data_IF_331064255450
#
_entry.id   IF_331064255450
#
_cell.length_a   1.000
_cell.length_b   1.000
_cell.length_c   1.000
_cell.angle_alpha   90.00
_cell.angle_beta   90.00
_cell.angle_gamma   90.00
#
_symmetry.space_group_name_H-M   'P 1'
#
loop_
_entity.id
_entity.type
_entity.pdbx_description
1 polymer ?
#
# COMPACT_ATOMS: atom_id res chain seq x y z
N UNK A 1 19.01 10.33 -2.80
CA UNK A 1 18.60 10.95 -1.81
C UNK A 1 17.26 10.55 -1.25
N UNK A 2 16.84 9.69 -0.30
CA UNK A 2 15.61 9.15 -0.27
C UNK A 2 14.76 9.62 1.12
N UNK A 3 13.94 10.56 0.75
CA UNK A 3 12.97 11.01 1.52
C UNK A 3 11.86 10.60 1.40
N UNK A 4 11.23 10.32 2.54
CA UNK A 4 9.97 9.53 3.37
C UNK A 4 8.71 9.80 2.85
N UNK A 5 8.08 8.98 1.62
CA UNK A 5 7.60 8.95 0.40
C UNK A 5 7.33 7.47 0.07
N UNK A 6 6.77 6.68 1.33
CA UNK A 6 6.15 5.17 0.78
C UNK A 6 6.55 3.82 -0.27
N UNK A 7 7.78 4.52 -1.10
CA UNK A 7 8.40 3.51 -1.92
C UNK A 7 9.43 2.38 -0.92
N UNK A 8 10.16 3.03 0.10
CA UNK A 8 11.32 2.47 0.59
C UNK A 8 10.75 0.97 1.47
N UNK A 9 9.38 0.54 1.30
CA UNK A 9 9.41 -0.82 2.23
C UNK A 9 9.86 -2.14 1.57
N UNK A 10 10.21 -1.75 -0.04
CA UNK A 10 10.55 -3.43 -0.56
C UNK A 10 11.91 -3.35 -0.22
N UNK A 11 13.16 -2.52 -0.50
CA UNK A 11 14.08 -2.70 0.66
C UNK A 11 14.44 -3.28 1.35
N UNK A 12 14.09 -2.71 2.37
CA UNK A 12 14.19 -3.68 3.78
C UNK A 12 13.60 -5.36 3.75
N UNK A 13 12.45 -5.47 2.97
CA UNK A 13 12.10 -6.87 2.78
C UNK A 13 13.12 -7.76 1.92
N UNK A 14 13.75 -6.95 1.04
CA UNK A 14 14.82 -7.71 0.19
C UNK A 14 15.87 -8.01 1.27
N UNK A 15 16.19 -6.95 2.31
CA UNK A 15 17.05 -7.07 3.37
C UNK A 15 17.06 -8.40 3.96
N UNK A 16 15.65 -8.62 4.57
CA UNK A 16 15.63 -9.30 5.53
C UNK A 16 15.07 -10.71 5.39
N UNK A 17 15.41 -11.13 3.26
CA UNK A 17 15.15 -12.21 2.43
C UNK A 17 13.05 -12.75 2.83
N UNK A 18 12.48 -11.70 2.72
CA UNK A 18 11.43 -11.94 2.96
C UNK A 18 10.78 -11.30 0.94
N UNK A 19 11.74 -10.85 0.21
CA UNK A 19 11.53 -10.91 -1.16
C UNK A 19 12.97 -10.95 -1.60
N UNK A 20 13.13 -12.11 -2.83
CA UNK A 20 14.40 -12.05 -3.83
C UNK A 20 15.04 -11.22 -4.26
N UNK A 21 14.36 -10.39 -4.57
CA UNK A 21 14.97 -9.12 -4.86
C UNK A 21 13.99 -7.64 -4.80
N UNK A 22 14.48 -7.03 -5.45
CA UNK A 22 13.54 -5.16 -5.11
C UNK A 22 12.22 -5.45 -6.82
N UNK A 23 11.06 -5.19 -6.20
CA UNK A 23 10.12 -5.00 -7.33
C UNK A 23 10.58 -3.60 -7.89
N UNK A 24 10.59 -3.79 -9.22
CA UNK A 24 11.17 -2.61 -9.90
C UNK A 24 9.64 -2.18 -10.91
N UNK A 25 9.55 -1.10 -10.67
CA UNK A 25 8.06 -0.82 -12.04
C UNK A 25 9.05 -0.02 -13.33
N UNK A 26 9.11 -1.35 -13.95
CA UNK A 26 9.97 -0.82 -15.42
C UNK A 26 9.28 0.52 -15.89
N UNK A 27 7.95 1.12 -15.51
CA UNK A 27 7.23 2.32 -16.54
C UNK A 27 7.45 3.57 -15.66
N UNK A 28 7.74 3.75 -14.05
CA UNK A 28 7.68 4.86 -12.96
C UNK A 28 9.26 4.65 -12.40
N UNK A 29 10.25 5.84 -12.81
CA UNK A 29 11.35 5.86 -12.08
C UNK A 29 11.01 7.78 -11.54
N UNK A 30 10.05 7.41 -10.52
CA UNK A 30 9.96 8.52 -9.49
C UNK A 30 9.95 8.10 -8.17
N UNK A 31 10.20 9.09 -7.26
CA UNK A 31 10.25 8.59 -5.50
C UNK A 31 8.86 8.72 -5.19
N UNK A 32 8.01 8.57 -5.58
CA UNK A 32 6.45 8.02 -4.89
C UNK A 32 6.54 6.53 -5.52
N UNK A 33 6.83 5.68 -6.25
CA UNK A 33 6.81 4.61 -6.94
C UNK A 33 5.07 4.07 -7.02
N UNK A 34 5.24 3.01 -7.49
CA UNK A 34 3.70 2.40 -8.16
C UNK A 34 3.30 1.83 -6.62
N UNK A 35 4.13 1.13 -5.70
CA UNK A 35 3.79 -0.21 -4.49
C UNK A 35 3.66 1.24 -3.67
N UNK A 36 2.76 1.41 -2.54
CA UNK A 36 2.63 1.81 -1.45
C UNK A 36 2.47 0.74 -0.18
N UNK A 37 3.33 0.91 0.72
CA UNK A 37 2.80 0.71 2.18
C UNK A 37 2.82 1.17 3.24
N UNK A 38 1.98 1.26 4.16
CA UNK A 38 1.94 1.69 5.38
C UNK A 38 0.96 1.36 6.55
N UNK A 39 1.47 1.12 7.47
CA UNK A 39 0.90 0.87 9.03
C UNK A 39 0.59 2.14 9.51
N UNK A 40 -0.81 2.21 9.84
CA UNK A 40 -1.68 3.22 10.73
C UNK A 40 -1.92 2.74 12.18
N UNK A 41 -1.62 3.57 12.85
CA UNK A 41 -2.31 3.00 14.18
C UNK A 41 -3.48 2.80 14.69
N UNK A 42 -4.07 2.01 15.70
CA UNK A 42 -5.71 2.10 16.01
C UNK A 42 -5.88 3.14 16.28
N UNK A 43 -7.51 2.82 15.55
CA UNK A 43 -8.55 4.08 15.14
C UNK A 43 -7.85 5.57 14.41
N UNK A 44 -6.69 5.29 13.51
CA UNK A 44 -6.55 6.22 12.41
C UNK A 44 -7.73 5.97 11.39
N UNK A 45 -8.24 6.98 11.17
CA UNK A 45 -9.17 7.40 10.15
C UNK A 45 -10.72 7.19 10.24
N UNK A 46 -10.88 6.51 11.71
CA UNK A 46 -12.04 6.22 12.23
C UNK A 46 -12.25 4.89 12.56
N UNK A 47 -11.19 3.79 11.70
CA UNK A 47 -11.16 2.73 11.83
C UNK A 47 -11.42 2.01 13.12
N UNK A 48 -11.83 0.77 13.37
CA UNK A 48 -12.19 0.09 14.50
C UNK A 48 -11.12 -0.16 15.47
N UNK A 49 -11.07 0.49 16.24
CA UNK A 49 -9.57 0.36 17.92
C UNK A 49 -9.65 -0.82 18.32
N UNK A 50 -10.87 -1.73 18.40
CA UNK A 50 -10.55 -3.21 19.18
C UNK A 50 -9.96 -3.64 18.17
N UNK A 51 -9.75 -3.97 17.19
CA UNK A 51 -8.99 -4.50 15.82
C UNK A 51 -7.50 -4.68 15.73
N UNK A 52 -7.51 -3.08 16.72
CA UNK A 52 -5.72 -2.99 16.63
C UNK A 52 -5.26 -2.02 15.00
N UNK A 53 -4.22 -1.60 15.09
CA UNK A 53 -3.47 -1.35 14.12
C UNK A 53 -3.97 -2.22 12.66
N UNK A 54 -3.81 -1.44 11.96
CA UNK A 54 -3.80 -1.97 10.41
C UNK A 54 -2.76 -1.63 9.60
N UNK A 55 -2.34 -2.14 8.27
CA UNK A 55 -1.38 -1.85 7.44
C UNK A 55 -2.34 -1.61 6.26
N UNK A 56 -1.84 -0.82 5.22
CA UNK A 56 -2.36 -0.92 3.80
C UNK A 56 -1.06 -0.64 2.82
N UNK A 57 -1.71 -2.07 1.74
CA UNK A 57 -0.87 -2.65 0.30
C UNK A 57 -1.61 -1.67 -0.82
N UNK A 58 -0.83 -0.84 -1.26
CA UNK A 58 -1.66 -0.68 -2.78
C UNK A 58 -0.43 -0.19 -3.72
N UNK A 59 -1.53 -0.55 -4.97
CA UNK A 59 -0.38 -0.30 -6.66
C UNK A 59 -1.46 1.04 -7.05
N UNK A 60 -0.54 2.02 -7.61
CA UNK A 60 -1.44 3.02 -8.26
C UNK A 60 -1.65 2.62 -9.59
N UNK A 61 -0.76 2.18 -10.24
CA UNK A 61 -0.97 2.11 -11.81
C UNK A 61 -0.55 0.50 -12.12
N UNK A 62 -1.33 -0.45 -12.90
CA UNK A 62 -1.40 -1.60 -12.76
C UNK A 62 -0.99 -2.02 -14.64
N UNK A 63 -1.23 -0.73 -15.65
CA UNK A 63 -0.97 -0.36 -16.81
C UNK A 63 -2.32 -0.54 -17.81
N UNK A 64 -3.08 -1.81 -17.49
CA UNK A 64 -3.90 -2.66 -18.49
C UNK A 64 -5.50 -2.65 -17.88
N UNK A 65 -5.47 -1.87 -16.70
CA UNK A 65 -6.79 -2.51 -16.11
C UNK A 65 -7.74 -0.96 -16.02
N UNK A 66 -9.11 -0.91 -15.87
CA UNK A 66 -9.59 0.22 -15.60
C UNK A 66 -9.14 -0.16 -13.95
N UNK A 67 -9.44 1.71 -13.11
CA UNK A 67 -10.24 1.65 -11.86
C UNK A 67 -11.37 1.53 -11.10
N UNK A 68 -11.29 0.54 -10.66
CA UNK A 68 -10.29 -0.49 -9.41
C UNK A 68 -10.41 -1.71 -10.59
N UNK A 69 -9.09 -2.08 -9.86
CA UNK A 69 -8.62 -3.48 -10.80
C UNK A 69 -9.50 -4.55 -10.34
N UNK A 70 -10.04 -5.61 -11.06
CA UNK A 70 -10.69 -6.18 -10.56
C UNK A 70 -10.55 -7.36 -9.36
N UNK A 71 -9.02 -7.34 -9.31
CA UNK A 71 -8.65 -8.66 -8.36
C UNK A 71 -8.67 -7.33 -6.77
N UNK A 72 -8.88 -6.22 -7.20
CA UNK A 72 -8.90 -5.21 -5.68
C UNK A 72 -9.45 -5.70 -4.88
N UNK A 73 -8.97 -5.54 -3.41
CA UNK A 73 -10.01 -6.22 -2.45
C UNK A 73 -11.01 -4.74 -1.67
N UNK A 74 -10.34 -3.78 -2.26
CA UNK A 74 -10.69 -2.26 -1.64
C UNK A 74 -9.80 -2.19 -0.05
N UNK A 75 -9.85 -1.14 0.59
CA UNK A 75 -9.71 -1.06 1.68
C UNK A 75 -9.83 0.69 2.38
N UNK A 76 -11.35 0.43 3.00
CA UNK A 76 -11.77 1.87 3.86
C UNK A 76 -11.78 1.80 5.01
N UNK A 77 -11.80 3.15 6.09
CA UNK A 77 -12.08 3.19 7.26
C UNK A 77 -13.05 4.09 6.91
N UNK A 78 -13.89 5.10 7.90
CA UNK A 78 -15.23 5.50 7.69
C UNK A 78 -14.92 7.03 7.04
N UNK A 79 -13.50 7.57 7.56
CA UNK A 79 -13.37 8.55 7.11
C UNK A 79 -12.34 9.07 6.12
N UNK A 80 -11.56 7.58 5.21
CA UNK A 80 -11.07 7.68 4.44
C UNK A 80 -11.09 6.53 3.72
N UNK A 81 -11.19 5.90 2.32
CA UNK A 81 -10.94 5.23 1.64
C UNK A 81 -9.83 5.13 0.52
N UNK A 82 -9.19 4.24 0.71
CA UNK A 82 -7.53 3.95 -0.14
C UNK A 82 -8.21 3.58 -1.66
N UNK A 83 -9.24 2.85 -1.85
CA UNK A 83 -9.36 2.71 -3.53
C UNK A 83 -9.45 3.87 -4.53
N UNK A 84 -10.06 5.20 -3.82
CA UNK A 84 -9.54 6.17 -4.82
C UNK A 84 -8.29 6.64 -4.82
N UNK A 85 -7.18 6.25 -4.45
CA UNK A 85 -5.74 6.71 -4.62
C UNK A 85 -5.06 5.30 -5.49
N UNK A 86 -5.33 4.65 -4.89
CA UNK A 86 -4.60 3.03 -6.01
C UNK A 86 -5.96 2.04 -6.77
N UNK A 87 -5.65 1.76 -7.58
CA UNK A 87 -6.17 0.95 -8.79
C UNK A 87 -6.12 -0.67 -7.85
N UNK A 88 -5.15 -1.22 -7.67
CA UNK A 88 -5.60 -2.07 -6.41
C UNK A 88 -4.98 -2.14 -5.09
N UNK A 89 -5.49 -2.31 -4.35
CA UNK A 89 -5.76 -1.88 -2.51
C UNK A 89 -6.03 -3.43 -1.80
N UNK A 90 -5.34 -3.46 -1.02
CA UNK A 90 -5.57 -4.64 0.41
C UNK A 90 -5.28 -3.75 1.34
N UNK A 91 -5.83 -4.20 2.75
CA UNK A 91 -5.51 -3.63 4.30
C UNK A 91 -5.68 -4.97 5.16
N UNK A 92 -5.10 -5.02 6.16
CA UNK A 92 -5.70 -5.96 7.37
C UNK A 92 -5.14 -5.21 8.45
N UNK A 93 -5.83 -5.56 9.15
CA UNK A 93 -5.96 -5.26 10.62
C UNK A 93 -4.84 -5.98 11.55
N UNK A 94 -4.48 -5.78 12.36
CA UNK A 94 -3.40 -6.90 13.02
C UNK A 94 -4.43 -7.84 14.58
N UNK A 95 -5.03 -7.20 14.66
CA UNK A 95 -6.26 -8.33 15.62
C UNK A 95 -7.61 -9.12 14.68
#
# INVERSE_FOLDING_TARGET
>A
WDSSGNGTFITPLVINKFLPIDILDPTINNSCGNYAYYRYSSGSYGCDTARGAFYVLGVRDMENTGNPHPSSRGWSCPSRNWQGEFEWVVGKFER
#
